data_IF_885593274499
#
_entry.id   IF_885593274499
#
_cell.length_a   1.000
_cell.length_b   1.000
_cell.length_c   1.000
_cell.angle_alpha   90.00
_cell.angle_beta   90.00
_cell.angle_gamma   90.00
#
_symmetry.space_group_name_H-M   'P 1'
#
loop_
_entity.id
_entity.type
_entity.pdbx_description
1 polymer ?
#
# COMPACT_ATOMS: atom_id res chain seq x y z
N UNK A 1 15.46 -9.17 -11.27
CA UNK A 1 14.90 -10.07 -10.88
C UNK A 1 15.20 -11.04 -9.56
N UNK A 2 16.54 -11.13 -9.23
CA UNK A 2 17.49 -11.81 -8.60
C UNK A 2 17.19 -11.82 -7.06
N UNK A 3 17.53 -9.98 -6.88
CA UNK A 3 16.92 -10.21 -5.65
C UNK A 3 15.62 -10.38 -5.24
N UNK A 4 14.49 -9.92 -6.20
CA UNK A 4 12.79 -10.20 -5.88
C UNK A 4 13.28 -11.84 -5.97
N UNK A 5 13.45 -12.80 -6.76
CA UNK A 5 13.33 -14.26 -6.59
C UNK A 5 13.88 -14.24 -5.00
N UNK A 6 15.00 -13.96 -4.62
CA UNK A 6 15.43 -14.37 -3.30
C UNK A 6 14.72 -13.88 -2.16
N UNK A 7 14.30 -12.65 -1.96
CA UNK A 7 13.12 -12.04 -1.36
C UNK A 7 11.96 -13.08 -1.63
N UNK A 8 11.27 -13.38 -2.27
CA UNK A 8 10.33 -14.78 -2.63
C UNK A 8 10.94 -15.69 -2.33
N UNK A 9 11.90 -16.22 -2.46
CA UNK A 9 11.82 -17.65 -1.31
C UNK A 9 12.47 -17.77 -0.04
N UNK A 10 12.80 -16.74 0.38
CA UNK A 10 12.60 -16.21 2.01
C UNK A 10 11.56 -16.07 2.82
N UNK A 11 10.51 -15.20 1.65
CA UNK A 11 9.28 -15.21 2.44
C UNK A 11 8.40 -16.69 2.30
N UNK A 12 8.84 -17.92 1.16
CA UNK A 12 7.90 -18.69 1.12
C UNK A 12 8.41 -19.56 2.00
N UNK A 13 9.77 -20.17 2.46
CA UNK A 13 10.21 -20.77 3.78
C UNK A 13 9.96 -19.96 5.04
N UNK A 14 9.68 -18.84 5.07
CA UNK A 14 8.88 -18.32 6.51
C UNK A 14 7.41 -18.77 6.43
N UNK A 15 6.73 -19.32 5.22
CA UNK A 15 5.34 -19.46 5.65
C UNK A 15 5.52 -20.84 5.70
N UNK A 16 5.94 -21.31 5.37
CA UNK A 16 6.43 -23.32 5.20
C UNK A 16 7.06 -23.37 6.81
N UNK A 17 7.39 -22.98 7.06
CA UNK A 17 8.27 -22.80 8.36
C UNK A 17 6.99 -22.63 9.31
N UNK A 18 6.09 -21.42 9.54
CA UNK A 18 5.08 -21.27 10.17
C UNK A 18 3.97 -22.53 9.77
N UNK A 19 2.95 -22.97 9.26
CA UNK A 19 2.76 -24.27 8.77
C UNK A 19 3.04 -25.35 9.25
N UNK A 20 4.50 -25.43 9.25
CA UNK A 20 5.32 -26.98 9.62
C UNK A 20 5.33 -26.29 11.22
N UNK A 21 5.46 -25.69 11.91
CA UNK A 21 6.23 -25.16 12.94
C UNK A 21 5.60 -26.04 14.33
N UNK A 22 4.75 -26.47 14.13
CA UNK A 22 4.61 -27.93 15.73
C UNK A 22 5.66 -28.38 15.15
N UNK A 23 5.75 -29.35 13.74
CA UNK A 23 6.93 -30.65 13.48
C UNK A 23 8.18 -30.06 14.06
N UNK A 24 8.35 -28.51 14.05
CA UNK A 24 10.03 -28.42 13.77
C UNK A 24 10.11 -27.96 15.52
N UNK A 25 9.05 -28.16 16.31
CA UNK A 25 8.91 -27.57 17.43
C UNK A 25 9.72 -26.37 17.89
N UNK A 26 9.41 -24.82 16.72
CA UNK A 26 9.57 -23.47 16.95
C UNK A 26 8.16 -22.85 17.12
N UNK A 27 8.27 -21.85 17.92
CA UNK A 27 6.97 -20.61 18.21
C UNK A 27 6.43 -20.67 16.13
N UNK A 28 5.49 -20.96 16.19
CA UNK A 28 4.75 -20.30 15.14
C UNK A 28 4.93 -18.83 14.50
N UNK A 29 4.81 -18.11 15.59
CA UNK A 29 5.01 -16.51 15.53
C UNK A 29 6.37 -16.15 15.22
N UNK A 30 7.40 -17.29 15.88
CA UNK A 30 8.39 -16.77 15.65
C UNK A 30 9.35 -16.73 14.39
N UNK A 31 8.48 -17.27 13.15
CA UNK A 31 8.93 -17.11 11.54
C UNK A 31 8.83 -15.99 10.92
N UNK A 32 7.34 -15.67 11.36
CA UNK A 32 7.39 -13.59 10.60
C UNK A 32 8.02 -12.96 11.31
N UNK A 33 8.36 -13.10 12.32
CA UNK A 33 9.24 -11.89 13.11
C UNK A 33 10.66 -11.90 12.49
N UNK A 34 11.15 -13.45 12.64
CA UNK A 34 12.34 -13.80 11.79
C UNK A 34 12.23 -12.74 10.43
N UNK A 35 11.13 -13.17 9.51
CA UNK A 35 11.67 -12.82 7.99
C UNK A 35 11.22 -11.07 8.25
N UNK A 36 10.42 -10.27 8.57
CA UNK A 36 10.50 -9.20 8.84
C UNK A 36 11.80 -7.98 8.99
N UNK A 37 12.33 -8.88 10.28
CA UNK A 37 13.92 -8.51 10.92
C UNK A 37 14.79 -8.58 10.38
N UNK A 38 14.84 -9.59 9.20
CA UNK A 38 15.74 -9.40 8.10
C UNK A 38 15.56 -8.82 7.09
N UNK A 39 14.70 -8.66 6.51
CA UNK A 39 13.90 -7.39 5.71
C UNK A 39 14.55 -6.31 5.84
N UNK A 40 14.09 -6.11 7.38
CA UNK A 40 14.56 -4.69 7.97
C UNK A 40 16.07 -4.71 8.28
N UNK A 41 17.00 -5.50 8.77
CA UNK A 41 18.14 -5.55 8.30
C UNK A 41 18.87 -5.52 7.16
N UNK A 42 18.45 -6.19 6.00
CA UNK A 42 19.15 -5.99 4.63
C UNK A 42 19.04 -4.70 4.06
N UNK A 43 17.66 -3.88 4.20
CA UNK A 43 17.46 -2.49 3.68
C UNK A 43 18.32 -1.47 4.90
N UNK A 44 18.37 -1.90 5.67
CA UNK A 44 19.35 -0.41 6.55
C UNK A 44 20.56 -0.73 7.14
N UNK A 45 20.61 -1.93 6.23
CA UNK A 45 22.43 -2.61 6.01
C UNK A 45 23.49 -1.71 5.90
N UNK A 46 24.03 -0.56 6.93
CA UNK A 46 25.06 0.12 6.46
C UNK A 46 26.78 0.06 5.67
N UNK A 47 26.84 -1.32 5.55
CA UNK A 47 28.17 -1.54 4.60
C UNK A 47 27.78 -1.73 3.84
N UNK A 48 28.79 -1.45 2.48
CA UNK A 48 29.13 -1.47 1.64
C UNK A 48 28.45 -2.41 0.46
N UNK A 49 27.57 -3.88 0.81
CA UNK A 49 26.98 -5.27 0.63
C UNK A 49 25.85 -5.15 -0.08
N UNK A 50 25.86 -6.36 -0.81
CA UNK A 50 24.41 -6.25 -0.92
C UNK A 50 24.09 -5.22 -1.76
N UNK A 51 24.24 -4.53 -2.83
CA UNK A 51 23.22 -3.58 -3.77
C UNK A 51 23.03 -2.26 -2.72
N UNK A 52 24.34 -2.07 -2.14
CA UNK A 52 23.90 -0.39 -0.66
C UNK A 52 23.38 0.37 -2.10
N UNK A 53 23.77 1.03 -2.85
CA UNK A 53 23.43 2.32 -3.55
C UNK A 53 22.13 2.10 -3.47
N UNK A 54 21.53 1.01 -4.41
CA UNK A 54 20.11 0.91 -4.49
C UNK A 54 19.48 0.87 -3.29
N UNK A 55 19.26 -0.02 -2.39
CA UNK A 55 18.85 -0.05 -0.80
C UNK A 55 18.68 2.04 -0.68
N UNK A 56 19.89 2.36 -0.42
CA UNK A 56 19.80 3.66 0.28
C UNK A 56 19.21 4.75 -0.70
N UNK A 57 18.99 4.46 -2.38
CA UNK A 57 18.37 5.60 -2.95
C UNK A 57 16.83 4.68 -3.14
N UNK A 58 16.33 3.81 -2.14
CA UNK A 58 15.21 3.48 -1.96
C UNK A 58 14.67 3.73 -0.83
N UNK A 59 15.33 3.95 0.40
CA UNK A 59 15.45 5.03 1.68
C UNK A 59 15.16 6.10 1.15
N UNK A 60 15.81 6.69 0.52
CA UNK A 60 15.96 7.99 0.15
C UNK A 60 14.68 8.67 -0.43
N UNK A 61 14.63 8.01 -1.49
CA UNK A 61 12.95 8.21 -1.93
C UNK A 61 11.60 7.92 -1.49
N UNK A 62 11.59 7.22 -0.63
CA UNK A 62 10.51 6.66 0.44
C UNK A 62 10.43 7.85 1.34
N UNK A 63 11.65 8.30 1.64
CA UNK A 63 11.95 9.43 2.84
C UNK A 63 10.99 10.54 1.78
N UNK A 64 11.18 10.35 0.57
CA UNK A 64 10.55 12.16 0.11
C UNK A 64 8.94 12.13 0.04
N UNK A 65 8.65 10.65 -0.51
CA UNK A 65 7.44 10.63 -0.75
C UNK A 65 6.44 10.44 0.80
N UNK A 66 7.26 10.43 1.80
CA UNK A 66 6.48 10.30 3.34
C UNK A 66 6.51 12.06 3.48
N UNK A 67 7.90 12.85 3.32
CA UNK A 67 7.87 14.71 3.51
C UNK A 67 6.37 14.51 2.58
N UNK A 68 5.95 13.84 1.30
CA UNK A 68 4.91 15.24 0.43
C UNK A 68 3.91 15.60 1.47
N UNK A 69 3.45 16.51 0.97
CA UNK A 69 3.83 17.71 -0.22
C UNK A 69 4.90 18.48 -0.32
N UNK A 70 6.01 18.94 0.43
CA UNK A 70 6.97 19.55 0.41
C UNK A 70 8.53 19.61 -0.91
N UNK A 71 8.87 18.09 -0.42
CA UNK A 71 10.20 18.07 -1.61
C UNK A 71 9.28 18.46 -2.87
N UNK A 72 10.14 18.84 -4.11
CA UNK A 72 9.77 18.79 -5.58
C UNK A 72 9.96 17.00 -5.32
N UNK A 73 8.39 16.99 -6.86
CA UNK A 73 8.64 15.91 -7.13
C UNK A 73 9.29 15.21 -8.47
N UNK A 74 9.68 14.42 -8.52
CA UNK A 74 10.87 13.52 -9.26
C UNK A 74 9.89 12.29 -9.71
N UNK A 75 10.82 12.07 -10.86
CA UNK A 75 9.96 10.42 -11.30
C UNK A 75 10.18 9.75 -10.92
N UNK A 76 11.17 9.28 -9.92
CA UNK A 76 10.97 8.10 -9.10
C UNK A 76 10.27 8.30 -7.69
N UNK A 77 10.22 9.22 -6.95
CA UNK A 77 9.43 9.59 -6.28
C UNK A 77 7.45 9.56 -6.48
N UNK A 78 7.72 9.79 -7.84
CA UNK A 78 6.02 9.84 -8.36
C UNK A 78 5.30 8.17 -8.98
N UNK A 79 6.88 7.54 -9.38
CA UNK A 79 6.65 6.05 -9.64
C UNK A 79 6.45 5.44 -8.42
N UNK A 80 7.43 5.43 -7.53
CA UNK A 80 7.27 4.27 -6.61
C UNK A 80 6.42 4.29 -5.70
N UNK A 81 5.56 5.94 -5.55
CA UNK A 81 4.19 6.42 -4.86
C UNK A 81 3.30 5.76 -5.45
N UNK A 82 3.71 5.71 -7.03
CA UNK A 82 1.82 4.92 -7.45
C UNK A 82 2.21 3.46 -7.55
N UNK A 83 3.14 2.73 -7.40
CA UNK A 83 3.38 1.38 -6.79
C UNK A 83 2.62 1.39 -4.92
N UNK A 84 3.30 2.20 -4.32
CA UNK A 84 2.37 1.98 -3.31
C UNK A 84 1.18 1.79 -2.82
N UNK A 85 0.71 2.56 -3.80
CA UNK A 85 -0.92 2.43 -3.99
C UNK A 85 -1.54 0.76 -3.86
N UNK A 86 -0.59 -0.08 -4.86
CA UNK A 86 -1.24 -1.71 -4.98
C UNK A 86 -0.60 -2.30 -3.90
N UNK A 87 -0.18 -1.77 -2.97
CA UNK A 87 0.48 -2.73 -1.45
C UNK A 87 -0.36 -1.75 -0.55
N UNK A 88 -1.53 -1.58 -0.24
CA UNK A 88 -1.95 -1.32 0.92
C UNK A 88 -2.28 -1.94 1.73
N UNK A 89 -2.58 -3.32 1.79
CA UNK A 89 -2.42 -4.37 2.14
C UNK A 89 -0.69 -4.50 3.07
N UNK A 90 0.21 -4.03 2.19
CA UNK A 90 1.44 -4.87 3.19
C UNK A 90 1.37 -3.54 4.19
N UNK A 91 0.77 -2.23 4.40
CA UNK A 91 0.77 -1.13 4.86
C UNK A 91 -0.14 -1.85 6.15
N UNK A 92 -1.25 -2.27 5.95
CA UNK A 92 -2.24 -2.89 6.95
C UNK A 92 -1.68 -4.16 7.73
N UNK A 93 -0.93 -4.79 7.04
CA UNK A 93 -0.39 -6.10 7.49
C UNK A 93 1.00 -5.45 8.58
N UNK A 94 1.77 -4.51 8.09
CA UNK A 94 2.95 -3.64 9.09
C UNK A 94 1.92 -3.36 10.21
N UNK A 95 1.05 -2.06 10.24
CA UNK A 95 0.35 -1.77 11.53
C UNK A 95 0.10 -2.93 12.58
N UNK A 96 -0.52 -4.11 11.86
CA UNK A 96 -1.44 -5.46 12.90
C UNK A 96 -0.11 -6.18 13.35
N UNK A 97 0.98 -6.26 12.75
CA UNK A 97 2.28 -6.80 12.86
C UNK A 97 2.92 -6.27 14.75
N UNK A 98 3.13 -4.72 14.11
CA UNK A 98 3.70 -3.99 15.39
C UNK A 98 2.49 -4.29 16.36
N UNK A 99 1.38 -4.06 16.30
CA UNK A 99 0.23 -4.39 17.42
C UNK A 99 0.41 -5.46 18.06
N UNK A 100 0.60 -6.57 17.06
CA UNK A 100 0.31 -8.34 17.55
C UNK A 100 1.82 -8.66 18.36
N UNK A 101 2.58 -8.09 17.60
CA UNK A 101 4.02 -8.61 18.67
C UNK A 101 4.34 -7.38 19.86
N UNK A 102 3.35 -6.50 20.19
CA UNK A 102 3.40 -5.54 21.19
C UNK A 102 2.42 -6.07 22.67
N UNK A 103 1.43 -6.76 21.99
CA UNK A 103 0.31 -7.21 22.94
C UNK A 103 0.89 -8.75 22.64
N UNK A 104 0.83 -9.58 22.11
CA UNK A 104 1.28 -10.76 22.34
C UNK A 104 2.52 -11.21 22.92
N UNK A 105 2.48 -12.22 23.84
CA UNK A 105 3.30 -12.76 24.66
C UNK A 105 4.09 -13.92 24.50
N UNK A 106 3.05 -14.54 24.01
CA UNK A 106 3.00 -15.92 23.90
C UNK A 106 3.50 -16.46 22.36
N UNK A 107 4.32 -16.89 21.52
CA UNK A 107 4.67 -16.89 20.02
C UNK A 107 4.16 -18.44 19.95
N UNK A 108 3.87 -18.90 20.71
CA UNK A 108 3.17 -20.52 20.22
C UNK A 108 1.70 -20.24 19.72
N UNK A 109 0.82 -19.19 20.29
CA UNK A 109 -0.11 -19.45 20.13
C UNK A 109 -0.82 -18.16 20.30
N UNK A 110 -1.67 -17.70 19.40
CA UNK A 110 -2.44 -16.05 19.62
C UNK A 110 -3.40 -16.55 20.57
N UNK A 111 -3.71 -15.30 21.40
CA UNK A 111 -4.65 -15.06 22.50
C UNK A 111 -5.72 -14.70 22.45
N UNK A 112 -5.94 -13.09 21.19
CA UNK A 112 -6.58 -12.64 20.13
C UNK A 112 -6.56 -11.94 19.15
N UNK A 113 -6.71 -12.76 17.94
CA UNK A 113 -6.43 -12.21 16.39
C UNK A 113 -6.83 -11.06 16.14
N UNK A 114 -7.84 -10.65 16.64
CA UNK A 114 -9.22 -9.89 16.46
C UNK A 114 -9.11 -8.43 16.90
N UNK A 115 -8.09 -8.36 18.64
CA UNK A 115 -7.64 -7.11 18.97
C UNK A 115 -7.27 -5.98 18.52
N UNK A 116 -6.44 -6.38 17.78
CA UNK A 116 -5.82 -5.50 16.67
C UNK A 116 -6.05 -4.73 15.84
N UNK A 117 -7.48 -5.39 15.26
CA UNK A 117 -8.09 -4.70 14.54
C UNK A 117 -9.07 -4.05 15.05
N UNK A 118 -9.77 -4.60 15.92
CA UNK A 118 -11.06 -4.24 17.06
C UNK A 118 -10.31 -2.41 17.22
N UNK A 119 -9.06 -2.67 18.13
CA UNK A 119 -8.85 -1.60 19.12
C UNK A 119 -8.29 -0.10 18.47
N UNK A 120 -7.73 -0.49 16.98
CA UNK A 120 -6.90 0.13 15.75
C UNK A 120 -7.94 0.70 15.07
N UNK A 121 -9.25 0.19 15.22
CA UNK A 121 -10.28 0.85 13.97
C UNK A 121 -10.08 2.14 13.56
N UNK A 122 -10.20 3.05 13.96
CA UNK A 122 -10.02 3.83 14.35
C UNK A 122 -8.34 4.66 12.99
N UNK A 123 -7.58 3.98 13.39
CA UNK A 123 -6.37 4.27 12.89
C UNK A 123 -6.08 3.37 11.57
N UNK A 124 -6.45 2.07 11.22
CA UNK A 124 -6.40 1.23 10.58
C UNK A 124 -6.70 2.17 8.73
N UNK A 125 -7.94 2.78 8.95
CA UNK A 125 -8.25 3.81 7.84
C UNK A 125 -7.37 4.97 7.42
N UNK A 126 -6.57 5.72 8.22
CA UNK A 126 -6.00 6.03 8.18
C UNK A 126 -4.41 5.69 7.79
N UNK A 127 -3.86 4.70 7.80
CA UNK A 127 -2.98 3.74 7.45
C UNK A 127 -2.94 3.29 6.03
N UNK A 128 -4.44 2.59 6.09
CA UNK A 128 -4.91 2.00 4.75
C UNK A 128 -5.04 3.59 3.41
N UNK A 129 -5.31 4.71 4.13
CA UNK A 129 -5.16 5.64 2.89
C UNK A 129 -3.68 6.65 2.86
N UNK A 130 -2.59 5.80 3.54
CA UNK A 130 -1.56 6.61 2.91
C UNK A 130 -1.01 6.78 2.03
N UNK A 131 -1.08 5.19 1.31
CA UNK A 131 -0.57 5.31 -0.03
C UNK A 131 -1.21 6.45 -1.08
N UNK A 132 -2.54 6.37 -0.90
CA UNK A 132 -3.37 7.52 -2.10
C UNK A 132 -3.33 8.87 -1.83
N UNK A 133 -2.93 8.87 -0.05
CA UNK A 133 -2.62 10.22 0.10
C UNK A 133 -1.58 11.32 -0.30
N UNK A 134 0.19 10.05 -0.32
CA UNK A 134 1.26 10.32 -0.51
C UNK A 134 1.15 10.76 -2.14
N UNK A 135 0.27 10.29 -3.00
CA UNK A 135 -0.03 10.60 -4.65
C UNK A 135 -0.78 11.81 -4.98
N UNK A 136 -2.04 11.98 -4.08
CA UNK A 136 -2.83 13.13 -4.08
C UNK A 136 -1.85 14.03 -3.64
N UNK A 137 -1.02 14.50 -2.60
CA UNK A 137 -0.26 15.14 -1.89
C UNK A 137 1.02 15.71 -2.99
N UNK A 138 1.39 14.72 -3.74
CA UNK A 138 2.49 15.05 -4.97
C UNK A 138 1.65 15.42 -5.93
N UNK A 139 0.32 15.08 -6.66
CA UNK A 139 -0.34 15.75 -7.77
C UNK A 139 -0.31 17.19 -7.19
N UNK A 140 -1.03 17.78 -5.66
CA UNK A 140 -1.31 18.91 -6.02
C UNK A 140 0.15 19.76 -5.46
N UNK A 141 1.44 19.33 -5.21
CA UNK A 141 2.41 19.72 -5.59
C UNK A 141 2.99 20.36 -6.71
N UNK A 142 2.93 19.22 -7.56
CA UNK A 142 2.86 19.60 -8.90
C UNK A 142 1.88 20.91 -9.51
N UNK A 143 0.91 20.34 -9.56
CA UNK A 143 -0.43 21.33 -9.78
C UNK A 143 0.34 23.36 -9.31
N UNK A 144 0.26 23.02 -7.38
CA UNK A 144 1.44 24.23 -7.42
C UNK A 144 2.25 25.07 -7.88
N UNK A 145 3.39 24.10 -8.65
CA UNK A 145 4.52 24.17 -9.21
C UNK A 145 4.31 24.50 -10.44
N UNK A 146 3.49 23.68 -11.70
CA UNK A 146 3.67 24.27 -12.84
C UNK A 146 2.09 24.69 -12.80
N UNK A 147 1.36 24.98 -12.03
CA UNK A 147 -0.47 25.91 -12.60
C UNK A 147 -1.11 25.37 -13.77
N UNK A 148 -0.76 24.01 -13.87
CA UNK A 148 -1.60 23.10 -14.78
C UNK A 148 -2.48 22.29 -14.09
N UNK A 149 -3.92 22.79 -14.40
CA UNK A 149 -4.62 21.97 -14.11
C UNK A 149 -4.74 20.36 -14.37
N UNK A 150 -4.72 20.67 -15.69
CA UNK A 150 -4.68 18.93 -16.39
C UNK A 150 -3.28 18.98 -16.36
N UNK A 151 -2.57 17.35 -16.14
CA UNK A 151 -3.37 16.46 -15.88
C UNK A 151 -2.81 16.33 -13.85
N UNK A 152 -2.63 17.39 -13.69
CA UNK A 152 -2.53 17.10 -12.12
C UNK A 152 -3.39 17.33 -11.26
N UNK A 153 -4.28 17.95 -11.34
CA UNK A 153 -5.60 18.04 -10.39
C UNK A 153 -6.71 17.06 -10.68
N UNK A 154 -6.93 16.97 -12.32
CA UNK A 154 -7.35 15.15 -12.55
C UNK A 154 -6.76 13.95 -11.76
N UNK A 155 -5.90 13.49 -11.66
CA UNK A 155 -4.73 13.00 -11.20
C UNK A 155 -5.25 12.82 -9.96
N UNK A 156 -5.06 13.96 -9.07
CA UNK A 156 -5.34 13.94 -7.44
C UNK A 156 -7.00 13.98 -7.29
N UNK A 157 -8.03 13.56 -8.27
CA UNK A 157 -9.21 13.13 -7.79
C UNK A 157 -8.87 11.88 -8.06
N UNK A 158 -8.24 11.48 -8.75
CA UNK A 158 -8.15 9.53 -8.83
C UNK A 158 -8.10 9.33 -7.90
N UNK A 159 -6.84 9.24 -7.12
CA UNK A 159 -6.39 9.35 -5.86
C UNK A 159 -7.64 9.58 -4.47
N UNK A 160 -8.22 10.76 -4.79
CA UNK A 160 -9.05 11.13 -3.87
C UNK A 160 -10.09 10.29 -3.67
N UNK A 161 -10.40 9.56 -5.32
CA UNK A 161 -11.50 8.63 -5.13
C UNK A 161 -11.28 7.60 -3.80
N UNK A 162 -10.15 7.05 -4.21
CA UNK A 162 -9.96 5.96 -3.20
C UNK A 162 -10.11 6.31 -1.74
N UNK A 163 -10.25 7.22 -1.28
CA UNK A 163 -10.48 7.96 -0.14
C UNK A 163 -11.63 7.62 0.67
N UNK A 164 -12.61 8.03 -0.37
CA UNK A 164 -14.32 7.74 -0.33
C UNK A 164 -14.41 5.80 0.27
N UNK A 165 -13.63 4.70 -0.89
CA UNK A 165 -13.72 3.67 -0.37
C UNK A 165 -12.99 2.91 1.03
N UNK A 166 -11.76 4.00 1.10
CA UNK A 166 -11.63 3.66 2.54
C UNK A 166 -12.76 4.09 3.88
N UNK A 167 -12.94 5.02 3.65
CA UNK A 167 -14.06 5.48 4.64
C UNK A 167 -15.25 4.54 4.84
N UNK A 168 -15.84 4.61 3.54
CA UNK A 168 -17.41 3.69 3.52
C UNK A 168 -16.84 2.24 4.01
N UNK A 169 -16.08 1.84 3.83
CA UNK A 169 -15.72 0.13 4.01
C UNK A 169 -15.62 0.19 5.52
N UNK A 170 -14.70 1.51 6.23
CA UNK A 170 -14.52 1.75 8.08
C UNK A 170 -16.20 1.92 8.40
N UNK A 171 -16.81 2.52 7.73
CA UNK A 171 -18.06 2.80 8.09
C UNK A 171 -19.09 1.92 8.09
N UNK A 172 -18.64 1.01 7.36
CA UNK A 172 -19.18 -0.21 7.39
C UNK A 172 -19.55 -1.51 8.28
N UNK A 173 -17.63 -1.06 8.67
CA UNK A 173 -16.94 -2.20 9.61
C UNK A 173 -17.77 -1.74 10.66
N UNK A 174 -17.59 -0.24 11.36
CA UNK A 174 -17.56 0.22 12.19
C UNK A 174 -19.55 0.39 13.18
N UNK A 175 -20.70 0.15 11.78
CA UNK A 175 -21.86 0.23 12.07
C UNK A 175 -22.06 -1.15 12.27
N UNK A 176 -21.46 -2.27 11.74
CA UNK A 176 -21.55 -3.97 11.49
C UNK A 176 -22.70 -4.26 12.26
N UNK A 177 -22.46 -3.86 14.23
CA UNK A 177 -23.68 -4.56 15.23
C UNK A 177 -24.81 -3.82 15.19
N UNK A 178 -25.41 -2.46 14.09
CA UNK A 178 -26.10 -1.77 14.17
C UNK A 178 -27.49 -1.98 13.11
N UNK A 179 -26.63 -3.23 12.64
CA UNK A 179 -27.70 -3.98 11.13
C UNK A 179 -27.76 -5.41 11.59
N UNK A 180 -28.79 -5.67 11.53
CA UNK A 180 -28.72 -7.29 11.24
C UNK A 180 -27.72 -8.31 10.13
N UNK A 181 -28.10 -7.46 9.25
CA UNK A 181 -27.14 -8.25 7.92
C UNK A 181 -26.23 -6.65 6.86
N UNK A 182 -25.20 -6.93 6.63
CA UNK A 182 -24.71 -6.24 5.69
C UNK A 182 -25.23 -5.50 4.40
N UNK A 183 -26.58 -5.95 3.87
CA UNK A 183 -27.36 -5.48 3.25
C UNK A 183 -28.46 -4.85 3.62
N UNK A 184 -28.29 -4.54 5.28
CA UNK A 184 -29.58 -3.29 5.78
C UNK A 184 -28.15 -2.04 5.91
N UNK A 185 -27.04 -2.20 5.69
CA UNK A 185 -26.34 -1.32 6.07
C UNK A 185 -25.89 -0.47 4.83
N UNK A 186 -26.51 1.03 4.77
CA UNK A 186 -26.53 1.89 3.35
C UNK A 186 -25.03 1.95 3.67
N UNK A 187 -24.19 2.08 4.31
CA UNK A 187 -22.61 2.46 4.46
C UNK A 187 -21.97 1.64 3.19
N UNK A 188 -22.44 0.03 3.37
CA UNK A 188 -21.94 -1.10 2.08
C UNK A 188 -22.21 -0.66 0.64
N UNK A 189 -23.33 -0.34 0.60
CA UNK A 189 -23.95 0.38 -1.00
C UNK A 189 -23.25 0.96 -1.22
N UNK A 190 -22.69 2.34 -0.69
CA UNK A 190 -22.00 3.38 -0.75
C UNK A 190 -20.27 3.14 -1.00
N UNK A 191 -20.03 2.34 0.09
CA UNK A 191 -18.44 1.85 -0.36
C UNK A 191 -18.75 0.92 -1.53
N UNK A 192 -19.48 -0.25 -1.99
CA UNK A 192 -19.79 -0.59 -3.84
C UNK A 192 -19.67 0.10 -4.29
N UNK A 193 -20.12 1.12 -4.35
CA UNK A 193 -20.30 2.25 -5.84
C UNK A 193 -19.12 3.11 -5.30
N UNK A 194 -18.89 3.72 -4.13
CA UNK A 194 -17.24 4.27 -4.72
C UNK A 194 -16.03 3.55 -5.39
N UNK A 195 -16.08 1.81 -5.11
CA UNK A 195 -15.34 1.05 -4.92
C UNK A 195 -15.51 0.73 -7.11
N UNK A 196 -16.69 1.34 -7.12
CA UNK A 196 -16.68 0.94 -8.75
C UNK A 196 -16.18 2.12 -9.44
N UNK A 197 -16.36 3.32 -9.36
CA UNK A 197 -15.82 4.94 -9.41
C UNK A 197 -14.61 4.92 -8.91
N UNK A 198 -13.87 4.21 -8.35
CA UNK A 198 -12.33 4.33 -7.89
C UNK A 198 -11.74 3.57 -8.69
N UNK A 199 -11.94 2.45 -8.82
CA UNK A 199 -11.60 1.09 -10.13
C UNK A 199 -11.52 1.58 -11.31
N UNK A 200 -13.00 2.08 -12.01
CA UNK A 200 -13.25 2.57 -13.42
C UNK A 200 -12.45 3.94 -14.04
N UNK A 201 -12.01 4.68 -12.64
CA UNK A 201 -11.18 5.83 -12.99
C UNK A 201 -9.50 5.26 -13.20
N UNK A 202 -9.29 4.66 -11.56
CA UNK A 202 -7.84 4.24 -12.38
C UNK A 202 -7.98 3.50 -13.83
N UNK A 203 -8.65 2.67 -13.79
CA UNK A 203 -8.60 1.30 -15.15
C UNK A 203 -8.32 2.52 -16.11
N UNK A 204 -9.25 3.11 -16.48
CA UNK A 204 -9.86 4.55 -17.36
C UNK A 204 -8.39 5.56 -17.91
N UNK A 205 -7.57 5.55 -16.26
CA UNK A 205 -6.39 6.33 -16.50
C UNK A 205 -5.29 5.87 -17.05
N UNK A 206 -5.55 4.42 -16.64
CA UNK A 206 -4.17 3.54 -16.98
C UNK A 206 -3.91 3.82 -18.41
N UNK A 207 -5.07 2.86 -18.99
CA UNK A 207 -5.02 2.72 -20.28
C UNK A 207 -5.03 4.24 -21.42
N UNK A 208 -5.72 5.19 -20.84
CA UNK A 208 -5.98 6.13 -22.20
C UNK A 208 -4.56 7.46 -21.39
N UNK A 209 -4.10 7.65 -20.28
CA UNK A 209 -3.14 8.56 -19.94
C UNK A 209 -1.55 7.80 -19.60
N UNK A 210 -1.66 6.80 -19.32
CA UNK A 210 -0.24 5.92 -18.86
C UNK A 210 -0.09 5.28 -19.85
N UNK A 211 -0.62 4.52 -20.61
CA UNK A 211 -0.12 3.44 -21.80
C UNK A 211 -0.25 4.32 -23.24
N UNK A 212 -1.57 5.55 -23.22
CA UNK A 212 -1.67 6.08 -24.64
C UNK A 212 -2.35 5.17 -25.78
N UNK A 213 -3.25 4.22 -25.31
CA UNK A 213 -3.93 3.02 -26.01
C UNK A 213 -4.85 3.84 -26.61
N UNK A 214 -5.30 4.78 -26.55
CA UNK A 214 -6.23 5.89 -27.24
C UNK A 214 -5.92 7.07 -27.78
N UNK A 215 -4.63 7.39 -27.87
CA UNK A 215 -4.36 8.42 -28.47
C UNK A 215 -4.45 8.85 -29.97
N UNK A 216 -5.06 9.18 -30.40
CA UNK A 216 -5.22 9.56 -31.99
C UNK A 216 -3.54 10.37 -32.69
N UNK A 217 -3.15 10.81 -31.40
CA UNK A 217 -1.72 11.42 -32.32
C UNK A 217 -0.91 10.91 -32.47
N UNK A 218 -0.99 9.54 -31.84
CA UNK A 218 0.00 8.83 -32.37
C UNK A 218 0.22 8.34 -33.50
N UNK A 219 0.96 8.92 -34.53
CA UNK A 219 1.75 8.47 -35.74
C UNK A 219 1.65 7.32 -36.57
N UNK A 220 2.68 6.60 -37.34
CA UNK A 220 2.96 5.50 -37.55
C UNK A 220 2.65 4.79 -36.50
N UNK A 221 3.31 4.81 -35.14
CA UNK A 221 3.49 4.04 -34.13
C UNK A 221 2.57 4.27 -32.97
N UNK A 222 1.21 3.81 -33.60
CA UNK A 222 0.04 3.88 -32.60
C UNK A 222 -0.09 3.13 -31.45
N UNK A 223 0.69 2.39 -31.10
CA UNK A 223 1.08 1.78 -29.87
C UNK A 223 2.21 1.79 -29.11
N UNK A 224 3.26 2.69 -29.57
CA UNK A 224 4.45 3.07 -28.98
C UNK A 224 4.57 4.52 -28.45
N UNK A 225 5.30 4.61 -27.16
CA UNK A 225 5.33 6.00 -26.87
C UNK A 225 6.98 6.50 -27.19
N UNK A 226 6.78 7.76 -27.75
CA UNK A 226 7.64 8.29 -28.08
C UNK A 226 8.66 8.80 -27.24
#
# INVERSE_FOLDING_TARGET
>A
MELAAVFGVIWTLSVLAFLYSDDLGVPAYAHPMILYSLMALFLLNPTRTFRHEARFWTIRVLGRILLAPFPYVTFADFWIADQLTSIIPAFLDLQYFFCFYSRNTNWSKATDVNSCVEEFYFIRPLVAMMPSWFRFAQCCRRYKTSREAFPHLVNASKYAASFFVVIFSSLTFATTNTYSDSTNNPWFYLWIVASIISSCYAYGWDIKMDWGLFDAKAGDNRFLRE
#
